data_IF_787532645835
#
_entry.id   IF_787532645835
#
_cell.length_a   1.000
_cell.length_b   1.000
_cell.length_c   1.000
_cell.angle_alpha   90.00
_cell.angle_beta   90.00
_cell.angle_gamma   90.00
#
_symmetry.space_group_name_H-M   'P 1'
#
loop_
_entity.id
_entity.type
_entity.pdbx_description
1 polymer ?
#
# COMPACT_ATOMS: atom_id res chain seq x y z
N UNK A 1 -2.04 -5.37 35.24
CA UNK A 1 -1.90 -4.75 34.53
C UNK A 1 -2.19 -4.85 33.32
N UNK A 2 -2.48 -5.33 32.12
CA UNK A 2 -1.93 -5.75 30.61
C UNK A 2 -1.90 -4.64 29.71
N UNK A 3 -0.72 -4.29 29.84
CA UNK A 3 -0.17 -3.03 28.97
C UNK A 3 -0.81 -2.91 27.63
N UNK A 4 -1.78 -2.52 27.53
CA UNK A 4 -2.64 -2.06 25.85
C UNK A 4 -1.97 -1.31 25.54
N UNK A 5 -0.86 -2.56 24.56
CA UNK A 5 0.04 -1.37 23.54
C UNK A 5 -0.81 -1.79 22.19
N UNK A 6 -1.29 -0.07 22.22
CA UNK A 6 -2.07 0.17 21.28
C UNK A 6 -1.01 0.11 19.82
N UNK A 7 -1.56 -0.51 19.33
CA UNK A 7 -0.82 -0.96 18.03
C UNK A 7 -0.81 0.39 17.16
N UNK A 8 0.29 0.98 17.14
CA UNK A 8 0.29 2.21 16.24
C UNK A 8 0.09 2.07 14.60
N UNK A 9 -1.17 2.61 14.01
CA UNK A 9 -2.10 1.85 12.87
C UNK A 9 -1.49 3.06 11.90
N UNK A 10 -1.07 3.57 10.94
CA UNK A 10 -0.85 4.55 10.50
C UNK A 10 -1.27 4.31 8.92
N UNK A 11 -1.20 3.70 7.92
CA UNK A 11 -2.01 3.98 6.62
C UNK A 11 -3.03 2.55 6.36
N UNK A 12 -3.95 2.04 5.49
CA UNK A 12 -4.51 1.42 4.59
C UNK A 12 -3.32 1.23 3.72
N UNK A 13 -2.66 0.11 3.16
CA UNK A 13 -2.53 -0.51 2.21
C UNK A 13 -2.85 -1.35 0.50
N UNK A 14 -2.84 -0.54 0.45
CA UNK A 14 -3.82 -1.32 -1.11
C UNK A 14 -2.61 -1.35 -2.02
N UNK A 15 -2.37 -2.61 -2.69
CA UNK A 15 -1.80 -3.36 -3.99
C UNK A 15 -2.75 -3.54 -5.09
N UNK A 16 -2.49 -3.15 -6.43
CA UNK A 16 -3.52 -3.06 -7.07
C UNK A 16 -2.32 -3.91 -8.18
N UNK A 17 -3.13 -5.03 -9.23
CA UNK A 17 -2.77 -5.25 -10.37
C UNK A 17 -3.01 -4.16 -11.35
N UNK A 18 -2.31 -3.69 -12.37
CA UNK A 18 -2.37 -2.96 -13.52
C UNK A 18 -1.75 -3.01 -14.95
N UNK A 19 -2.42 -3.66 -15.53
CA UNK A 19 -2.00 -3.69 -16.84
C UNK A 19 -0.70 -3.24 -17.79
N UNK A 20 -0.55 -1.67 -17.61
CA UNK A 20 0.78 -1.05 -17.82
C UNK A 20 0.87 -0.16 -16.47
N UNK A 21 2.00 -0.04 -15.45
CA UNK A 21 2.33 0.86 -14.64
C UNK A 21 2.56 2.19 -15.26
N UNK A 22 3.22 2.49 -15.80
CA UNK A 22 3.83 3.80 -16.67
C UNK A 22 2.42 4.24 -16.65
N UNK A 23 1.28 4.29 -17.84
CA UNK A 23 0.07 4.54 -18.03
C UNK A 23 -1.02 4.63 -16.09
N UNK A 24 -0.47 4.12 -15.41
CA UNK A 24 -1.39 4.57 -14.19
C UNK A 24 -0.65 5.30 -13.06
N UNK A 25 1.10 5.25 -13.91
CA UNK A 25 1.90 6.70 -12.78
C UNK A 25 0.84 7.62 -13.23
N UNK A 26 1.08 8.03 -14.30
CA UNK A 26 0.74 9.41 -14.90
C UNK A 26 -0.87 9.68 -14.51
N UNK A 27 -2.02 8.37 -14.14
CA UNK A 27 -3.17 8.95 -13.35
C UNK A 27 -2.61 9.08 -12.13
N UNK A 28 -2.15 8.04 -11.31
CA UNK A 28 -2.05 8.14 -9.81
C UNK A 28 -1.73 9.87 -9.53
N UNK A 29 -0.64 10.32 -9.95
CA UNK A 29 0.16 11.41 -9.96
C UNK A 29 -1.04 12.69 -10.47
N UNK A 30 -1.98 12.56 -11.40
CA UNK A 30 -2.79 13.59 -11.44
C UNK A 30 -3.58 14.04 -10.00
N UNK A 31 -4.18 12.07 -10.08
CA UNK A 31 -5.21 12.46 -8.91
C UNK A 31 -4.96 12.18 -7.28
N UNK A 32 -3.47 12.06 -6.78
CA UNK A 32 -2.63 12.81 -5.80
C UNK A 32 -1.88 13.94 -5.78
N UNK A 33 -1.55 14.44 -7.01
CA UNK A 33 -0.43 15.56 -6.76
C UNK A 33 0.66 15.38 -6.39
N UNK A 34 1.39 14.16 -6.53
CA UNK A 34 2.50 13.98 -5.97
C UNK A 34 3.27 12.87 -6.86
N UNK A 35 4.41 11.85 -6.94
CA UNK A 35 4.90 11.97 -7.63
C UNK A 35 5.35 10.55 -7.02
N UNK A 36 5.17 9.84 -7.32
CA UNK A 36 5.50 7.89 -6.97
C UNK A 36 6.83 7.93 -6.02
N UNK A 37 6.67 7.33 -4.79
CA UNK A 37 8.09 7.05 -3.87
C UNK A 37 8.78 6.33 -4.21
N UNK A 38 8.68 5.66 -4.84
CA UNK A 38 9.08 4.33 -5.52
C UNK A 38 9.13 4.43 -7.05
N UNK A 39 9.74 3.54 -7.83
CA UNK A 39 9.05 3.26 -9.19
C UNK A 39 10.41 2.14 -9.58
N UNK A 40 10.11 0.95 -10.06
CA UNK A 40 10.79 -0.39 -10.46
C UNK A 40 10.35 -0.22 -11.94
N UNK A 41 10.87 -1.55 -12.47
CA UNK A 41 10.30 -2.73 -13.81
C UNK A 41 9.37 -3.06 -13.46
N UNK A 42 8.05 -2.62 -13.81
CA UNK A 42 6.48 -3.63 -13.53
C UNK A 42 6.05 -2.97 -12.23
N UNK A 43 6.40 -2.10 -11.32
CA UNK A 43 6.17 -1.67 -10.03
C UNK A 43 5.93 -0.01 -9.88
N UNK A 44 5.25 0.80 -9.41
CA UNK A 44 5.25 1.46 -8.92
C UNK A 44 4.85 1.72 -7.05
N UNK A 45 5.49 2.87 -6.60
CA UNK A 45 4.40 3.01 -4.90
C UNK A 45 4.24 4.31 -4.57
N UNK A 46 2.91 4.73 -4.10
CA UNK A 46 2.75 6.40 -3.66
C UNK A 46 2.22 5.92 -2.22
N UNK A 47 3.33 7.41 -1.64
CA UNK A 47 2.90 7.57 -0.21
C UNK A 47 2.01 8.79 -0.16
N UNK A 48 1.23 8.47 0.43
CA UNK A 48 -0.17 9.51 -0.01
C UNK A 48 -0.54 10.02 1.43
N UNK A 49 -0.19 11.50 1.78
CA UNK A 49 -0.09 11.71 3.02
C UNK A 49 -2.19 11.94 3.31
N UNK A 50 -2.71 12.62 2.86
CA UNK A 50 -4.04 12.60 2.35
C UNK A 50 -4.93 12.19 1.58
N UNK A 51 -5.57 11.37 1.92
CA UNK A 51 -6.32 10.71 2.50
C UNK A 51 -4.85 9.54 3.22
N UNK A 52 -4.38 9.25 4.01
CA UNK A 52 -2.98 8.51 4.67
C UNK A 52 -3.49 7.29 3.78
N UNK A 53 -2.77 6.99 2.76
CA UNK A 53 -2.68 5.87 2.01
C UNK A 53 -1.41 5.15 1.51
N UNK A 54 -1.19 3.69 1.36
CA UNK A 54 0.09 3.63 0.74
C UNK A 54 -0.36 2.93 -0.15
N UNK A 55 -0.17 3.23 -0.96
CA UNK A 55 -1.11 2.81 -2.47
C UNK A 55 0.70 2.01 -3.24
N UNK A 56 0.37 0.67 -3.67
CA UNK A 56 1.40 -0.03 -4.83
C UNK A 56 0.29 -0.53 -5.93
N UNK A 57 1.27 -0.40 -6.92
CA UNK A 57 0.74 -0.70 -8.36
C UNK A 57 1.73 -1.83 -8.81
N UNK A 58 1.65 -2.96 -9.42
CA UNK A 58 2.13 -4.11 -9.60
C UNK A 58 1.67 -4.35 -11.12
N UNK A 59 2.22 -4.69 -12.32
CA UNK A 59 1.90 -4.74 -13.37
C UNK A 59 1.76 -6.33 -14.00
N UNK A 60 0.65 -6.75 -14.26
CA UNK A 60 -0.16 -8.20 -13.93
C UNK A 60 -1.36 -8.26 -15.16
N UNK A 61 -1.64 -9.07 -15.71
CA UNK A 61 -2.92 -9.00 -16.60
C UNK A 61 -4.17 -9.42 -15.74
N UNK A 62 -4.99 -8.76 -15.99
CA UNK A 62 -6.08 -9.53 -15.31
C UNK A 62 -6.82 -10.71 -15.80
N UNK A 63 -6.50 -11.41 -16.74
CA UNK A 63 -6.83 -12.24 -17.05
C UNK A 63 -6.56 -13.75 -16.33
N UNK A 64 -5.27 -13.36 -15.35
CA UNK A 64 -5.00 -14.48 -14.55
C UNK A 64 -5.43 -13.50 -12.81
N UNK A 65 -5.56 -12.71 -12.98
CA UNK A 65 -5.32 -11.95 -11.28
C UNK A 65 -6.52 -10.76 -11.43
N UNK A 66 -7.03 -10.86 -10.48
CA UNK A 66 -8.16 -9.83 -10.40
C UNK A 66 -7.52 -8.58 -10.15
N UNK A 67 -8.17 -7.25 -10.25
CA UNK A 67 -7.75 -5.69 -9.99
C UNK A 67 -6.89 -5.97 -8.74
N UNK A 68 -7.44 -6.63 -7.58
CA UNK A 68 -7.21 -6.75 -6.50
C UNK A 68 -5.42 -7.46 -6.18
N UNK A 69 -4.71 -7.10 -5.82
CA UNK A 69 -3.45 -8.19 -5.18
C UNK A 69 -3.53 -8.38 -4.00
N UNK A 70 -3.48 -7.28 -3.43
CA UNK A 70 -3.44 -7.76 -1.85
C UNK A 70 -3.99 -6.15 -1.05
N UNK A 71 -4.48 -6.58 0.51
CA UNK A 71 -4.42 -5.24 1.39
C UNK A 71 -3.65 -5.64 2.39
N UNK A 72 -3.37 -4.38 3.41
CA UNK A 72 -2.71 -4.56 4.35
C UNK A 72 -2.82 -3.37 5.00
N UNK A 73 -2.27 -3.27 6.37
CA UNK A 73 -2.07 -1.95 7.27
C UNK A 73 -0.66 -1.58 7.76
N UNK A 74 -0.23 -0.66 6.88
CA UNK A 74 0.99 0.12 7.77
C UNK A 74 1.14 0.45 9.17
N UNK A 75 1.86 0.17 9.86
CA UNK A 75 2.60 0.14 11.60
C UNK A 75 3.51 1.29 11.45
N UNK A 76 3.51 1.41 12.78
CA UNK A 76 4.76 2.11 12.92
C UNK A 76 6.11 1.17 13.07
N UNK A 77 6.15 0.88 13.71
CA UNK A 77 6.98 -0.66 14.02
C UNK A 77 7.16 -1.89 13.69
N UNK A 78 8.11 -2.59 14.21
CA UNK A 78 8.17 -4.30 13.99
C UNK A 78 7.37 -4.74 15.47
N UNK A 79 7.60 -4.29 16.13
CA UNK A 79 6.91 -4.49 17.61
C UNK A 79 5.72 -4.58 17.35
N UNK A 80 5.06 -3.66 16.79
CA UNK A 80 3.16 -3.76 16.56
C UNK A 80 2.78 -4.06 15.75
N UNK A 81 3.70 -4.86 14.41
CA UNK A 81 3.29 -6.10 13.74
C UNK A 81 3.42 -7.39 14.54
N UNK A 82 4.01 -7.60 15.91
CA UNK A 82 4.45 -8.40 16.46
C UNK A 82 2.96 -8.60 17.52
N UNK A 83 2.69 -7.18 17.91
CA UNK A 83 1.80 -7.47 19.49
C UNK A 83 0.47 -7.46 18.44
N UNK A 84 0.27 -7.08 17.16
CA UNK A 84 -0.85 -7.39 16.28
C UNK A 84 -0.57 -8.99 15.88
N UNK A 85 0.17 -9.82 15.58
CA UNK A 85 0.51 -10.78 15.65
C UNK A 85 -0.21 -11.84 17.05
N UNK A 86 0.50 -11.79 17.81
CA UNK A 86 -0.01 -11.77 19.11
C UNK A 86 -1.86 -11.76 20.12
N UNK A 87 -2.38 -10.84 19.36
CA UNK A 87 -3.60 -11.00 19.44
C UNK A 87 -4.76 -11.53 18.84
N UNK A 88 -4.12 -12.03 17.57
CA UNK A 88 -5.23 -12.74 16.50
C UNK A 88 -4.67 -14.38 16.66
#
# INVERSE_FOLDING_TARGET
MKNDYQVQTLKAHVSLNVNNVENSIEFYQKLFGIEPAKVRVGYAKFDVQNPPLNLALNEASFDKCGALSHLGIQVASTEDVLATKSRW
#
